data_IF_579213407875
#
_entry.id   IF_579213407875
#
_cell.length_a   1.000
_cell.length_b   1.000
_cell.length_c   1.000
_cell.angle_alpha   90.00
_cell.angle_beta   90.00
_cell.angle_gamma   90.00
#
_symmetry.space_group_name_H-M   'P 1'
#
loop_
_entity.id
_entity.type
_entity.pdbx_description
1 polymer ?
#
# COMPACT_ATOMS: atom_id res chain seq x y z
N UNK A 1 3.99 35.24 58.33
CA UNK A 1 4.29 36.85 57.78
C UNK A 1 4.88 37.61 56.59
N UNK A 2 4.23 37.83 55.21
CA UNK A 2 4.93 38.21 54.60
C UNK A 2 6.40 38.83 54.12
N UNK A 3 7.15 38.35 53.00
CA UNK A 3 7.38 39.25 51.81
C UNK A 3 8.06 38.27 50.55
N UNK A 4 7.56 38.48 49.36
CA UNK A 4 8.49 38.39 48.07
C UNK A 4 9.31 40.05 47.73
N UNK A 5 9.61 39.74 47.15
CA UNK A 5 10.12 40.63 45.72
C UNK A 5 11.52 40.88 45.37
N UNK A 6 12.23 41.30 44.64
CA UNK A 6 12.59 41.35 42.98
C UNK A 6 13.63 41.19 42.68
N UNK A 7 13.82 40.91 41.07
CA UNK A 7 14.40 40.99 40.22
C UNK A 7 15.86 42.17 40.20
N UNK A 8 17.04 41.61 39.07
CA UNK A 8 17.32 42.70 38.72
C UNK A 8 18.67 42.04 37.62
N UNK A 9 18.52 42.06 36.42
CA UNK A 9 19.46 41.91 35.15
C UNK A 9 20.24 42.88 34.82
N UNK A 10 21.49 42.80 34.98
CA UNK A 10 22.33 43.39 33.69
C UNK A 10 23.37 43.26 33.28
N UNK A 11 23.59 43.05 31.75
CA UNK A 11 24.38 42.89 31.01
C UNK A 11 25.49 43.22 30.94
N UNK A 12 26.91 43.25 31.22
CA UNK A 12 27.68 44.13 30.41
C UNK A 12 29.20 42.76 30.27
N UNK A 13 29.51 42.58 29.29
CA UNK A 13 30.57 42.83 27.97
C UNK A 13 32.25 42.73 28.91
N UNK A 14 33.03 41.64 28.66
CA UNK A 14 33.93 41.80 28.42
C UNK A 14 34.75 40.47 27.69
N UNK A 15 35.75 40.59 26.79
CA UNK A 15 35.61 39.89 25.59
C UNK A 15 36.89 39.26 26.15
N UNK A 16 37.65 37.97 26.15
CA UNK A 16 38.98 37.18 25.91
C UNK A 16 39.63 37.10 25.00
N UNK A 17 40.37 37.33 24.42
CA UNK A 17 41.32 37.59 22.96
C UNK A 17 41.49 36.28 22.48
N UNK A 18 41.14 35.90 21.18
CA UNK A 18 42.06 35.02 20.43
C UNK A 18 43.25 35.30 19.64
N UNK A 19 44.46 34.83 20.12
CA UNK A 19 45.32 34.71 19.65
C UNK A 19 45.61 34.35 18.22
N UNK A 20 45.63 35.28 17.49
CA UNK A 20 46.33 35.10 15.53
C UNK A 20 46.92 33.74 15.16
N UNK A 21 46.56 32.78 14.73
CA UNK A 21 47.24 32.26 13.71
C UNK A 21 47.20 33.10 12.68
N UNK A 22 48.62 32.84 11.69
CA UNK A 22 48.44 34.31 10.81
C UNK A 22 48.66 33.44 9.53
N UNK A 23 47.80 33.74 8.78
CA UNK A 23 47.45 32.76 7.28
C UNK A 23 47.37 34.04 6.67
N UNK A 24 47.84 34.44 5.52
CA UNK A 24 47.95 36.03 4.88
C UNK A 24 47.14 35.22 3.73
N UNK A 25 46.20 35.01 3.61
CA UNK A 25 45.27 34.84 2.16
C UNK A 25 44.16 34.91 2.15
N UNK A 26 42.84 35.47 2.10
CA UNK A 26 41.35 34.52 2.11
C UNK A 26 40.58 34.34 3.08
N UNK A 27 40.17 34.77 4.15
CA UNK A 27 38.43 34.73 5.03
C UNK A 27 38.37 33.13 5.15
N UNK A 28 37.67 33.10 6.24
CA UNK A 28 37.11 32.44 6.84
C UNK A 28 37.40 30.59 7.19
N UNK A 29 37.61 30.54 8.42
CA UNK A 29 37.22 29.26 9.24
C UNK A 29 35.49 29.05 8.48
N UNK A 30 35.55 27.93 8.07
CA UNK A 30 34.21 26.93 7.29
C UNK A 30 34.38 26.13 8.51
N UNK A 31 33.66 26.53 9.57
CA UNK A 31 32.93 25.54 10.77
C UNK A 31 31.87 24.80 10.24
N UNK A 32 32.36 23.24 9.45
CA UNK A 32 31.38 22.56 8.97
C UNK A 32 30.90 21.74 10.11
N UNK A 33 29.87 22.34 10.45
CA UNK A 33 29.11 21.69 11.41
C UNK A 33 28.57 20.47 10.54
N UNK A 34 29.23 19.41 10.47
CA UNK A 34 28.65 18.44 9.58
C UNK A 34 27.07 18.30 10.76
N UNK A 35 25.98 18.19 10.22
CA UNK A 35 24.81 18.33 10.46
C UNK A 35 25.29 16.45 10.41
N UNK A 36 25.68 15.51 10.67
CA UNK A 36 25.66 14.45 10.73
C UNK A 36 24.10 14.18 11.41
N UNK A 37 23.57 13.50 9.92
CA UNK A 37 22.19 12.97 10.12
C UNK A 37 23.01 11.39 10.74
N UNK A 38 22.32 11.30 12.00
CA UNK A 38 22.23 9.95 12.68
C UNK A 38 20.85 9.51 11.85
N UNK A 39 21.05 8.42 11.59
CA UNK A 39 20.17 7.64 10.19
C UNK A 39 19.37 7.14 11.44
N UNK A 40 18.32 7.81 11.96
CA UNK A 40 17.21 7.21 12.93
C UNK A 40 16.78 5.67 12.53
N UNK A 41 16.97 4.91 13.46
CA UNK A 41 16.57 3.55 13.25
C UNK A 41 15.19 3.68 12.70
N UNK A 42 14.81 2.86 11.68
CA UNK A 42 13.06 2.79 10.86
C UNK A 42 12.22 2.44 11.68
N UNK A 43 12.26 1.44 12.97
CA UNK A 43 11.00 2.25 14.11
C UNK A 43 10.88 3.08 14.53
N UNK A 44 11.64 3.59 15.32
CA UNK A 44 11.94 4.99 15.80
C UNK A 44 11.31 5.90 14.68
N UNK A 45 11.53 5.80 13.51
CA UNK A 45 10.82 6.81 12.35
C UNK A 45 9.66 6.26 12.56
N UNK A 46 9.39 5.16 12.35
CA UNK A 46 7.63 4.82 12.43
C UNK A 46 6.80 4.99 13.52
N UNK A 47 7.55 4.99 14.67
CA UNK A 47 6.93 5.07 16.06
C UNK A 47 6.81 7.17 16.03
N UNK A 48 7.69 8.04 15.96
CA UNK A 48 8.12 9.21 15.69
C UNK A 48 6.77 9.51 15.05
N UNK A 49 6.61 9.08 13.47
CA UNK A 49 5.81 9.14 12.45
C UNK A 49 4.25 8.83 13.15
N UNK A 50 3.93 8.02 13.80
CA UNK A 50 2.84 7.86 14.46
C UNK A 50 2.52 9.21 15.06
N UNK A 51 3.29 9.44 15.93
CA UNK A 51 3.31 10.72 17.20
C UNK A 51 2.99 11.77 16.22
N UNK A 52 3.56 12.34 14.88
CA UNK A 52 3.00 13.70 14.08
C UNK A 52 1.77 13.27 13.46
N UNK A 53 1.62 11.85 12.92
CA UNK A 53 -0.49 11.33 12.51
C UNK A 53 -1.23 11.74 13.67
N UNK A 54 -1.13 11.09 15.12
CA UNK A 54 -1.65 11.32 15.96
C UNK A 54 -1.81 12.95 16.17
N UNK A 55 -1.00 13.54 16.50
CA UNK A 55 -1.11 15.28 16.52
C UNK A 55 -2.15 16.22 15.97
N UNK A 56 -1.23 16.10 14.39
CA UNK A 56 -2.11 16.29 12.59
C UNK A 56 -3.20 15.47 13.09
N UNK A 57 -3.98 14.63 13.41
CA UNK A 57 -5.40 14.47 12.58
C UNK A 57 -6.50 14.90 14.39
N UNK A 58 -6.12 14.86 15.55
CA UNK A 58 -6.58 15.09 16.89
C UNK A 58 -6.77 16.66 15.98
N UNK A 59 -5.77 17.46 15.81
CA UNK A 59 -6.28 18.76 15.26
C UNK A 59 -6.95 19.40 14.74
N UNK A 60 -7.43 18.92 13.86
CA UNK A 60 -8.34 18.68 12.54
C UNK A 60 -9.77 18.11 13.31
N UNK A 61 -9.53 17.10 14.02
CA UNK A 61 -10.84 16.14 14.54
C UNK A 61 -10.40 15.97 16.41
N UNK A 62 -11.04 16.27 17.22
CA UNK A 62 -10.56 16.20 18.81
C UNK A 62 -11.09 14.52 18.69
N UNK A 63 -12.36 14.38 18.18
CA UNK A 63 -12.94 13.05 18.32
C UNK A 63 -12.59 11.97 17.50
N UNK A 64 -12.18 11.68 16.50
CA UNK A 64 -11.36 10.97 15.31
C UNK A 64 -11.51 9.84 16.11
N UNK A 65 -10.12 9.40 16.56
CA UNK A 65 -9.83 8.11 17.48
C UNK A 65 -11.19 7.97 18.56
N UNK A 66 -11.54 8.44 18.90
CA UNK A 66 -12.65 7.56 20.26
C UNK A 66 -14.18 7.32 18.89
N UNK A 67 -14.47 7.82 17.99
CA UNK A 67 -15.27 7.21 17.19
C UNK A 67 -14.74 6.10 16.33
N UNK A 68 -13.59 6.23 15.63
CA UNK A 68 -12.91 4.91 15.29
C UNK A 68 -13.20 4.05 16.87
N UNK A 69 -12.90 3.94 17.89
CA UNK A 69 -12.70 2.84 18.64
C UNK A 69 -14.43 2.62 18.97
N UNK A 70 -15.23 3.28 18.40
CA UNK A 70 -16.83 2.75 18.96
C UNK A 70 -17.12 1.27 17.91
N UNK A 71 -16.64 1.44 16.58
CA UNK A 71 -16.50 0.06 15.56
C UNK A 71 -16.27 0.49 13.97
N UNK A 72 -16.44 -0.46 12.75
CA UNK A 72 -16.03 0.01 11.84
C UNK A 72 -17.04 -0.27 11.58
N UNK A 73 -17.62 -0.15 10.19
CA UNK A 73 -18.50 -0.40 9.19
C UNK A 73 -18.14 0.06 7.60
N UNK A 74 -16.69 -0.40 7.21
CA UNK A 74 -16.34 -0.45 6.16
C UNK A 74 -17.11 -1.28 4.78
N UNK A 75 -17.41 -0.07 3.71
CA UNK A 75 -18.44 -0.64 2.56
C UNK A 75 -17.78 -1.72 1.57
N UNK A 76 -15.83 -1.80 1.65
CA UNK A 76 -15.35 -2.14 0.83
C UNK A 76 -14.48 -3.00 1.35
N UNK A 77 -14.31 -4.38 0.99
CA UNK A 77 -12.87 -5.19 0.98
C UNK A 77 -11.82 -5.19 -0.07
N UNK A 78 -10.77 -4.73 0.33
CA UNK A 78 -9.72 -4.58 -0.51
C UNK A 78 -8.80 -5.73 -0.22
N UNK A 79 -8.51 -6.62 -1.53
CA UNK A 79 -8.05 -7.89 -2.12
C UNK A 79 -6.39 -7.06 -2.25
N UNK A 80 -5.41 -6.73 -2.08
CA UNK A 80 -4.11 -5.96 -2.39
C UNK A 80 -2.72 -7.00 -2.39
N UNK A 81 -1.83 -6.60 -3.18
CA UNK A 81 -0.82 -6.97 -2.87
C UNK A 81 0.55 -6.49 -1.95
N UNK A 82 1.10 -7.24 -0.98
CA UNK A 82 1.84 -6.61 0.29
C UNK A 82 2.98 -5.57 -0.10
N UNK A 83 3.02 -5.27 -1.78
CA UNK A 83 3.92 -4.44 -2.62
C UNK A 83 3.77 -3.19 -1.36
N UNK A 84 4.87 -2.57 -0.58
CA UNK A 84 5.31 -1.43 0.16
C UNK A 84 4.45 0.23 -0.60
N UNK A 85 4.45 -0.16 -2.03
CA UNK A 85 4.07 0.71 -2.81
C UNK A 85 2.68 1.42 -3.02
N UNK A 86 1.92 0.44 -2.94
CA UNK A 86 0.30 0.55 -2.91
C UNK A 86 -0.19 0.17 -1.56
N UNK A 87 -0.13 1.19 -0.66
CA UNK A 87 -0.98 0.94 0.70
C UNK A 87 -2.60 1.64 -0.10
N UNK A 88 -3.54 0.67 0.50
CA UNK A 88 -5.26 0.83 -0.67
C UNK A 88 -5.68 2.80 0.37
N UNK A 89 -5.50 2.60 1.52
CA UNK A 89 -6.23 3.73 2.00
C UNK A 89 -5.67 4.95 1.69
N UNK A 90 -4.35 4.97 1.74
CA UNK A 90 -3.71 6.13 1.35
C UNK A 90 -3.27 6.70 -0.29
N UNK A 91 -3.56 5.68 -1.44
CA UNK A 91 -3.64 5.36 -2.54
C UNK A 91 -4.79 5.75 -3.11
N UNK A 92 -6.08 5.46 -2.42
CA UNK A 92 -7.62 6.01 -2.46
C UNK A 92 -8.17 6.92 -1.94
N UNK A 93 -7.13 7.77 -1.19
CA UNK A 93 -7.64 9.16 -0.21
C UNK A 93 -8.70 8.23 0.52
N UNK A 94 -8.25 7.60 1.35
CA UNK A 94 -9.33 7.13 2.41
C UNK A 94 -8.96 7.30 3.33
N UNK A 95 -9.93 7.48 4.45
CA UNK A 95 -9.80 7.48 6.01
C UNK A 95 -9.62 6.18 6.64
N UNK A 96 -8.76 5.89 7.86
CA UNK A 96 -8.94 4.34 8.41
C UNK A 96 -10.50 4.01 8.53
N UNK A 97 -10.74 2.87 8.52
CA UNK A 97 -12.14 2.79 9.05
C UNK A 97 -13.24 2.71 7.45
N UNK A 98 -12.99 3.08 6.12
CA UNK A 98 -13.53 3.10 4.92
C UNK A 98 -13.33 1.78 4.09
N UNK A 99 -12.13 1.50 4.64
CA UNK A 99 -11.67 0.20 3.64
C UNK A 99 -11.33 -1.06 4.53
N UNK A 100 -11.80 -2.26 4.31
CA UNK A 100 -11.37 -3.69 5.41
C UNK A 100 -10.53 -4.28 3.87
N UNK A 101 -8.78 -4.50 4.26
CA UNK A 101 -8.11 -4.80 3.81
C UNK A 101 -7.43 -6.55 4.12
N UNK A 102 -7.39 -6.84 2.84
CA UNK A 102 -6.12 -8.49 3.00
C UNK A 102 -5.16 -7.66 1.56
N UNK A 103 -3.77 -8.40 2.61
CA UNK A 103 -2.75 -8.18 1.53
C UNK A 103 -1.63 -9.52 1.43
N UNK A 104 -1.34 -9.81 -0.24
CA UNK A 104 0.05 -10.80 0.47
C UNK A 104 0.46 -10.13 -1.12
N UNK A 105 1.25 -11.45 -1.41
CA UNK A 105 2.13 -11.78 -2.36
C UNK A 105 1.45 -11.77 -3.72
N UNK A 106 1.51 -11.09 -4.55
CA UNK A 106 0.56 -10.66 -5.88
C UNK A 106 -0.60 -10.40 -6.12
N UNK A 107 -1.36 -10.74 -4.79
CA UNK A 107 -2.68 -10.36 -4.69
C UNK A 107 -3.63 -11.52 -4.86
N UNK A 108 -2.64 -12.62 -4.78
CA UNK A 108 -3.45 -13.87 -5.81
C UNK A 108 -4.69 -14.19 -4.56
N UNK A 109 -5.47 -14.98 -4.87
CA UNK A 109 -6.34 -15.93 -4.00
C UNK A 109 -6.70 -17.15 -4.83
N UNK A 110 -6.32 -18.25 -3.06
CA UNK A 110 -6.50 -19.43 -3.74
C UNK A 110 -7.62 -19.82 -3.20
N UNK A 111 -7.79 -20.75 -3.59
CA UNK A 111 -9.77 -21.36 -2.80
C UNK A 111 -9.90 -22.04 -1.72
N UNK A 112 -8.60 -22.70 -1.36
CA UNK A 112 -7.99 -23.66 0.06
C UNK A 112 -7.58 -22.69 1.00
N UNK A 113 -7.21 -21.22 0.61
CA UNK A 113 -6.00 -20.48 1.38
C UNK A 113 -7.14 -20.29 2.68
N UNK A 114 -6.73 -20.72 3.76
CA UNK A 114 -7.60 -20.25 5.49
C UNK A 114 -7.47 -18.99 5.24
N UNK A 115 -6.25 -17.84 5.31
CA UNK A 115 -6.10 -16.82 5.92
C UNK A 115 -7.01 -15.66 4.95
N UNK A 116 -6.81 -15.65 3.20
CA UNK A 116 -7.74 -15.09 2.58
C UNK A 116 -9.33 -15.66 3.07
N UNK A 117 -9.46 -16.60 3.08
CA UNK A 117 -10.90 -16.98 3.26
C UNK A 117 -11.55 -16.61 4.34
N UNK A 118 -10.67 -16.32 5.47
CA UNK A 118 -11.18 -16.08 6.56
C UNK A 118 -11.72 -14.33 6.66
N UNK A 119 -10.70 -13.81 5.75
CA UNK A 119 -11.05 -12.32 6.00
C UNK A 119 -11.71 -11.88 4.91
N UNK A 120 -12.34 -12.55 4.21
CA UNK A 120 -13.46 -12.62 3.07
C UNK A 120 -14.71 -13.11 3.67
N UNK A 121 -14.83 -14.00 4.40
CA UNK A 121 -16.06 -14.29 5.27
C UNK A 121 -16.22 -13.35 6.14
N UNK A 122 -14.86 -12.34 7.24
CA UNK A 122 -15.65 -11.68 8.07
C UNK A 122 -15.79 -10.61 7.45
N UNK A 123 -15.52 -10.08 6.12
CA UNK A 123 -15.89 -9.07 5.74
C UNK A 123 -17.34 -8.60 4.80
N UNK A 124 -17.45 -9.92 4.56
CA UNK A 124 -18.81 -10.07 4.02
C UNK A 124 -20.36 -10.65 4.91
N UNK A 125 -19.84 -11.69 6.04
CA UNK A 125 -20.86 -12.18 6.86
C UNK A 125 -21.14 -11.19 8.12
N UNK A 126 -19.91 -10.76 8.18
CA UNK A 126 -19.84 -9.75 9.43
C UNK A 126 -20.03 -8.72 9.45
N UNK A 127 -19.11 -8.04 8.66
CA UNK A 127 -18.67 -6.52 8.68
C UNK A 127 -19.71 -6.06 7.19
N UNK A 128 -20.41 -6.60 6.35
CA UNK A 128 -21.90 -6.77 5.38
C UNK A 128 -21.16 -5.69 4.26
N UNK A 129 -20.10 -6.02 4.20
CA UNK A 129 -19.32 -5.05 3.11
C UNK A 129 -20.26 -5.39 1.79
N UNK A 130 -20.30 -3.91 1.03
CA UNK A 130 -21.04 -3.98 -0.82
C UNK A 130 -20.61 -4.11 -1.30
N UNK A 131 -18.82 -4.12 -1.44
CA UNK A 131 -18.08 -3.87 -2.77
C UNK A 131 -16.81 -4.97 -1.93
N UNK A 132 -16.31 -5.98 -2.85
CA UNK A 132 -14.63 -6.18 -3.32
C UNK A 132 -13.79 -6.17 -3.94
N UNK A 133 -13.11 -5.43 -3.78
CA UNK A 133 -11.92 -5.58 -4.90
C UNK A 133 -10.86 -5.82 -4.78
N UNK A 134 -10.57 -6.76 -6.28
CA UNK A 134 -9.33 -7.42 -6.24
C UNK A 134 -8.06 -6.68 -6.71
N UNK A 135 -6.88 -5.48 -6.21
CA UNK A 135 -6.58 -4.92 -7.13
C UNK A 135 -4.91 -5.58 -6.98
N UNK A 136 -4.55 -5.68 -8.95
CA UNK A 136 -3.25 -5.72 -8.69
C UNK A 136 -2.59 -4.50 -8.90
N UNK A 137 -1.10 -4.78 -9.52
CA UNK A 137 -0.68 -3.27 -9.90
C UNK A 137 0.75 -3.64 -10.97
N UNK A 138 0.97 -2.80 -11.37
CA UNK A 138 2.35 -2.39 -12.77
C UNK A 138 3.44 -2.93 -11.39
N UNK A 139 4.25 -3.66 -11.73
CA UNK A 139 6.26 -3.64 -11.45
C UNK A 139 5.82 -4.71 -10.26
N UNK A 140 4.76 -5.32 -10.44
CA UNK A 140 4.60 -6.77 -9.34
C UNK A 140 5.62 -7.87 -9.58
N UNK A 141 6.48 -7.91 -8.10
CA UNK A 141 7.51 -8.79 -7.72
C UNK A 141 7.07 -10.25 -8.39
N UNK A 142 6.02 -10.39 -7.63
CA UNK A 142 5.71 -12.06 -7.94
C UNK A 142 4.98 -11.96 -9.45
N UNK A 143 4.33 -11.58 -9.97
CA UNK A 143 4.24 -11.29 -11.31
C UNK A 143 5.40 -11.70 -12.44
N UNK A 144 6.22 -10.56 -11.96
CA UNK A 144 7.56 -10.80 -12.61
C UNK A 144 8.20 -12.36 -12.26
N UNK A 145 8.46 -12.64 -11.25
CA UNK A 145 8.92 -13.75 -10.65
C UNK A 145 8.33 -14.84 -11.44
N UNK A 146 6.94 -15.04 -11.56
CA UNK A 146 6.37 -16.19 -12.47
C UNK A 146 6.39 -15.86 -13.58
N UNK A 147 6.76 -15.07 -14.69
CA UNK A 147 7.53 -15.18 -15.50
C UNK A 147 8.04 -15.86 -16.19
N UNK A 148 9.60 -16.17 -15.02
CA UNK A 148 10.71 -17.30 -15.14
C UNK A 148 10.07 -18.49 -14.48
N UNK A 149 11.24 -19.37 -14.47
CA UNK A 149 10.67 -20.75 -13.54
C UNK A 149 11.95 -20.82 -13.03
N UNK A 150 12.55 -19.68 -12.18
CA UNK A 150 13.73 -19.66 -11.54
C UNK A 150 13.17 -19.96 -10.01
N UNK A 151 13.90 -21.20 -9.54
CA UNK A 151 13.75 -21.43 -8.15
C UNK A 151 13.27 -20.04 -7.25
N UNK A 152 12.55 -20.27 -6.24
CA UNK A 152 12.30 -18.81 -5.36
C UNK A 152 11.99 -19.44 -3.97
N UNK A 153 12.45 -21.11 -3.62
CA UNK A 153 12.67 -21.69 -2.24
C UNK A 153 10.78 -22.22 -2.57
N UNK A 154 10.64 -23.04 -1.33
CA UNK A 154 9.57 -24.09 -1.07
C UNK A 154 7.90 -22.94 -1.15
N UNK A 155 8.57 -22.16 -0.45
CA UNK A 155 6.86 -21.69 0.09
C UNK A 155 6.46 -20.86 -1.06
N UNK A 156 7.17 -19.42 -1.85
CA UNK A 156 7.08 -19.12 -2.73
C UNK A 156 6.26 -20.05 -4.04
N UNK A 157 7.48 -20.81 -4.29
CA UNK A 157 7.20 -21.55 -5.18
C UNK A 157 6.06 -22.72 -5.39
N UNK A 158 5.07 -22.69 -4.46
CA UNK A 158 3.75 -23.21 -4.13
C UNK A 158 2.58 -21.75 -4.16
N UNK A 159 3.44 -20.79 -3.23
CA UNK A 159 2.49 -19.70 -3.19
C UNK A 159 2.13 -19.16 -5.21
N UNK A 160 3.11 -19.06 -5.92
CA UNK A 160 3.10 -18.09 -6.80
C UNK A 160 2.90 -19.49 -8.32
N UNK A 161 2.40 -20.84 -7.95
CA UNK A 161 1.89 -21.99 -8.63
C UNK A 161 0.79 -21.14 -9.68
N UNK A 162 -0.34 -20.89 -8.88
CA UNK A 162 -1.19 -20.35 -10.29
C UNK A 162 -0.75 -19.25 -10.85
N UNK A 163 -0.43 -18.32 -10.61
CA UNK A 163 0.28 -17.26 -11.30
C UNK A 163 1.17 -17.87 -12.61
N UNK A 164 2.14 -18.77 -12.13
CA UNK A 164 3.04 -19.84 -13.23
C UNK A 164 2.05 -20.41 -14.31
N UNK A 165 0.73 -21.26 -13.92
CA UNK A 165 -0.19 -21.75 -14.74
C UNK A 165 -1.23 -20.75 -15.85
N UNK A 166 -1.20 -19.59 -15.08
CA UNK A 166 -1.87 -18.15 -15.77
C UNK A 166 -0.66 -17.60 -16.95
N UNK A 167 0.66 -17.56 -16.56
CA UNK A 167 1.60 -17.48 -17.47
C UNK A 167 1.70 -18.95 -18.99
N UNK A 168 1.40 -19.82 -18.12
CA UNK A 168 1.97 -21.23 -19.05
C UNK A 168 0.06 -21.26 -20.06
N UNK A 169 -1.00 -20.95 -19.87
CA UNK A 169 -2.09 -20.88 -20.19
C UNK A 169 -2.50 -19.87 -21.28
N UNK A 170 -1.17 -18.83 -21.15
CA UNK A 170 -1.17 -17.52 -21.81
C UNK A 170 -0.26 -17.37 -23.01
N UNK A 171 1.09 -18.11 -22.85
CA UNK A 171 2.05 -17.90 -23.11
C UNK A 171 2.03 -17.75 -24.79
N UNK A 172 1.29 -17.54 -25.30
CA UNK A 172 1.35 -17.75 -27.32
C UNK A 172 0.19 -15.96 -26.75
N UNK A 173 -0.27 -15.17 -26.20
CA UNK A 173 -0.57 -13.71 -25.69
C UNK A 173 0.48 -12.79 -25.06
N UNK A 174 1.56 -13.48 -24.41
CA UNK A 174 2.25 -12.53 -24.07
C UNK A 174 3.62 -13.25 -24.45
N UNK A 175 4.07 -14.19 -25.40
CA UNK A 175 4.81 -13.63 -26.16
C UNK A 175 4.67 -12.37 -27.70
N UNK A 176 3.80 -12.15 -27.32
CA UNK A 176 3.55 -10.76 -28.56
C UNK A 176 3.68 -9.45 -27.77
N UNK A 177 3.70 -9.36 -26.90
CA UNK A 177 4.39 -8.22 -25.79
C UNK A 177 5.50 -7.89 -25.86
N UNK A 178 5.75 -6.32 -25.78
CA UNK A 178 6.50 -6.07 -26.58
C UNK A 178 8.11 -6.34 -25.29
N UNK A 179 7.72 -6.51 -24.25
CA UNK A 179 8.62 -6.55 -22.91
C UNK A 179 8.43 -7.42 -21.65
N UNK A 180 9.29 -7.82 -20.84
CA UNK A 180 8.51 -8.45 -19.48
C UNK A 180 8.12 -7.60 -18.70
N UNK A 181 7.98 -6.39 -18.66
CA UNK A 181 7.46 -5.19 -18.31
C UNK A 181 5.79 -5.72 -18.33
N UNK A 182 5.53 -5.31 -19.82
CA UNK A 182 4.70 -5.33 -20.61
C UNK A 182 3.65 -6.58 -20.32
N UNK A 183 5.01 -7.87 -20.09
CA UNK A 183 3.91 -9.43 -19.91
C UNK A 183 4.10 -9.32 -18.41
N UNK A 184 4.74 -8.80 -17.67
CA UNK A 184 4.33 -9.10 -16.04
C UNK A 184 3.39 -8.08 -15.47
N UNK A 185 2.66 -7.00 -16.66
CA UNK A 185 1.54 -6.25 -16.19
C UNK A 185 0.67 -7.26 -16.64
N UNK A 186 0.70 -7.90 -17.62
CA UNK A 186 -0.34 -8.76 -18.39
C UNK A 186 -1.02 -9.40 -17.35
N UNK A 187 0.02 -10.61 -17.18
CA UNK A 187 0.36 -11.55 -16.08
C UNK A 187 -0.42 -11.14 -14.81
N UNK A 188 -0.21 -9.91 -14.03
CA UNK A 188 -0.91 -9.41 -12.88
C UNK A 188 -2.35 -9.33 -13.14
N UNK A 189 -3.45 -8.87 -14.45
CA UNK A 189 -4.54 -8.23 -15.13
C UNK A 189 -4.89 -9.69 -14.47
N UNK A 190 -4.25 -10.79 -15.44
CA UNK A 190 -4.83 -12.19 -15.70
C UNK A 190 -5.07 -13.15 -14.54
N UNK A 191 -3.95 -12.46 -13.21
CA UNK A 191 -3.97 -13.28 -12.07
C UNK A 191 -4.80 -12.15 -11.12
N UNK A 192 -5.64 -11.02 -11.59
CA UNK A 192 -6.74 -10.24 -10.70
C UNK A 192 -7.71 -11.07 -11.31
N UNK A 193 -8.33 -11.15 -12.78
CA UNK A 193 -9.34 -12.01 -13.03
C UNK A 193 -9.42 -13.36 -12.60
N UNK A 194 -8.45 -14.35 -12.66
CA UNK A 194 -8.56 -15.36 -11.95
C UNK A 194 -8.75 -15.42 -10.23
N UNK A 195 -8.28 -14.39 -10.05
CA UNK A 195 -8.90 -14.34 -8.25
C UNK A 195 -10.31 -13.87 -8.19
N UNK A 196 -10.78 -13.17 -9.00
CA UNK A 196 -12.00 -13.09 -8.67
C UNK A 196 -13.41 -13.98 -9.35
N UNK A 197 -12.54 -14.75 -10.54
CA UNK A 197 -13.11 -16.57 -10.23
C UNK A 197 -12.95 -17.14 -9.12
N UNK A 198 -12.05 -16.81 -8.47
CA UNK A 198 -11.83 -17.94 -7.00
C UNK A 198 -13.25 -17.52 -5.99
N UNK A 199 -12.79 -15.97 -5.77
CA UNK A 199 -13.73 -15.71 -5.02
C UNK A 199 -15.50 -15.46 -5.44
N UNK A 200 -15.39 -15.89 -6.75
CA UNK A 200 -17.12 -15.77 -6.92
C UNK A 200 -17.55 -17.57 -6.63
N UNK A 201 -16.69 -18.28 -6.32
CA UNK A 201 -16.64 -19.62 -5.94
C UNK A 201 -17.06 -19.47 -4.47
N UNK A 202 -16.83 -18.66 -3.64
CA UNK A 202 -16.61 -18.80 -2.10
C UNK A 202 -18.48 -18.80 -1.61
N UNK A 203 -18.43 -19.52 -0.56
CA UNK A 203 -20.04 -19.50 -0.06
C UNK A 203 -20.30 -18.08 0.44
N UNK A 204 -19.75 -17.72 1.20
CA UNK A 204 -20.08 -16.45 1.55
C UNK A 204 -20.71 -15.11 0.54
N UNK A 205 -19.53 -15.00 -0.54
CA UNK A 205 -20.11 -14.01 -1.51
C UNK A 205 -20.97 -14.32 -2.42
N UNK A 206 -21.08 -15.87 -2.95
CA UNK A 206 -22.60 -16.56 -3.69
C UNK A 206 -23.65 -16.24 -2.65
N UNK A 207 -23.60 -16.24 -1.38
CA UNK A 207 -24.75 -15.50 -1.20
C UNK A 207 -25.19 -14.20 -0.87
N UNK A 208 -24.14 -13.33 -0.28
CA UNK A 208 -23.87 -12.05 -0.64
C UNK A 208 -24.32 -10.68 -1.52
N UNK A 209 -24.23 -11.64 -2.95
CA UNK A 209 -24.38 -11.50 -4.20
C UNK A 209 -25.91 -11.51 -4.18
N UNK A 210 -26.18 -12.64 -4.20
CA UNK A 210 -27.83 -13.00 -4.05
C UNK A 210 -28.73 -12.10 -3.60
N UNK A 211 -28.23 -11.95 -2.29
CA UNK A 211 -29.39 -11.61 -1.13
C UNK A 211 -29.41 -10.18 -1.40
N UNK A 212 -27.99 -9.19 -0.93
CA UNK A 212 -27.63 -7.88 -0.87
C UNK A 212 -27.25 -7.23 -1.78
N UNK A 213 -27.15 -7.94 -3.38
CA UNK A 213 -26.08 -7.17 -4.53
C UNK A 213 -24.95 -7.07 -4.29
N UNK A 214 -24.25 -7.34 -3.50
CA UNK A 214 -22.81 -7.47 -3.64
C UNK A 214 -22.08 -7.56 -5.04
N UNK A 215 -21.22 -6.96 -5.13
CA UNK A 215 -20.43 -6.61 -6.49
C UNK A 215 -18.71 -7.20 -6.16
N UNK A 216 -18.03 -7.37 -7.32
CA UNK A 216 -16.50 -8.10 -7.32
C UNK A 216 -16.17 -6.99 -8.10
N UNK A 217 -15.03 -6.68 -8.03
CA UNK A 217 -14.05 -5.48 -9.09
C UNK A 217 -12.48 -5.72 -9.03
N UNK A 218 -12.59 -6.28 -10.37
CA UNK A 218 -11.04 -6.00 -10.60
C UNK A 218 -10.24 -4.83 -11.16
N UNK A 219 -9.03 -4.10 -10.37
CA UNK A 219 -8.72 -3.08 -10.70
C UNK A 219 -7.05 -3.69 -10.92
N UNK A 220 -6.10 -2.42 -11.88
CA UNK A 220 -4.71 -2.37 -11.44
C UNK A 220 -4.43 -0.86 -11.07
N UNK A 221 -3.39 -0.90 -10.27
CA UNK A 221 -3.12 0.05 -10.21
C UNK A 221 -1.70 0.52 -10.81
N UNK A 222 -1.33 1.43 -11.96
CA UNK A 222 -0.21 1.90 -12.26
C UNK A 222 0.75 2.67 -11.37
N UNK A 223 1.77 2.02 -10.72
CA UNK A 223 2.86 2.34 -9.59
C UNK A 223 3.47 3.41 -10.75
N UNK A 224 3.76 3.59 -12.06
CA UNK A 224 4.59 4.41 -12.69
C UNK A 224 3.60 6.22 -12.72
N UNK A 225 2.12 6.03 -12.87
CA UNK A 225 1.20 6.64 -13.04
C UNK A 225 0.67 7.53 -12.11
N UNK A 226 0.55 6.87 -10.95
CA UNK A 226 -0.14 6.67 -9.70
C UNK A 226 -2.01 6.30 -9.87
N UNK A 227 -2.45 6.39 -10.93
CA UNK A 227 -4.16 5.72 -11.51
C UNK A 227 -4.50 4.44 -10.93
N UNK A 228 -5.43 4.34 -10.29
CA UNK A 228 -6.50 3.06 -10.71
C UNK A 228 -7.33 3.08 -11.97
N UNK A 229 -6.94 1.59 -12.40
CA UNK A 229 -7.71 1.55 -13.76
C UNK A 229 -8.67 0.46 -13.17
N UNK A 230 -9.91 0.13 -13.55
CA UNK A 230 -11.14 -1.24 -13.87
C UNK A 230 -10.72 -1.98 -15.08
N UNK A 231 -10.70 -3.18 -14.50
CA UNK A 231 -10.12 -4.06 -15.94
C UNK A 231 -10.91 -5.65 -15.92
N UNK A 232 -12.23 -5.25 -14.79
CA UNK A 232 -13.51 -5.58 -15.36
C UNK A 232 -14.60 -6.24 -16.56
N UNK A 233 -14.64 -7.04 -17.36
CA UNK A 233 -15.67 -7.55 -17.55
C UNK A 233 -16.80 -8.00 -16.77
N UNK A 234 -17.65 -6.88 -16.64
CA UNK A 234 -18.71 -7.57 -15.62
C UNK A 234 -19.84 -8.14 -16.73
N UNK A 235 -20.25 -9.14 -16.14
CA UNK A 235 -21.12 -9.60 -17.34
C UNK A 235 -22.61 -8.71 -17.57
N UNK A 236 -22.49 -8.79 -18.89
CA UNK A 236 -23.12 -8.28 -19.99
C UNK A 236 -22.41 -6.57 -20.47
N UNK A 237 -21.08 -5.97 -20.17
CA UNK A 237 -20.81 -4.33 -21.03
C UNK A 237 -19.19 -4.50 -21.36
N UNK A 238 -19.88 -4.02 -22.80
CA UNK A 238 -17.97 -4.00 -23.14
C UNK A 238 -16.75 -4.54 -23.02
N UNK A 239 -16.46 -5.41 -23.82
CA UNK A 239 -14.53 -5.60 -23.59
C UNK A 239 -13.99 -4.52 -23.05
N UNK A 240 -13.19 -4.27 -22.09
CA UNK A 240 -12.35 -3.07 -21.67
C UNK A 240 -11.09 -3.65 -22.23
N UNK A 241 -10.57 -2.37 -22.75
CA UNK A 241 -9.26 -2.49 -23.50
C UNK A 241 -8.40 -2.55 -21.79
N UNK A 242 -7.76 -3.85 -21.79
CA UNK A 242 -6.26 -3.89 -21.05
C UNK A 242 -5.66 -2.36 -21.04
N UNK A 243 -4.64 -2.32 -19.87
CA UNK A 243 -3.19 -1.61 -20.11
C UNK A 243 -2.64 -1.45 -20.86
N UNK A 244 -2.84 -2.28 -22.02
CA UNK A 244 -1.88 -2.79 -23.05
C UNK A 244 -2.46 -3.84 -24.68
N UNK A 245 -4.30 -2.48 -24.56
CA UNK A 245 -4.53 -1.96 -26.06
C UNK A 245 -3.97 -1.63 -26.86
N UNK A 246 -3.50 -2.01 -28.61
CA UNK A 246 -3.23 -1.05 -29.56
C UNK A 246 -4.43 -0.04 -29.33
N UNK A 247 -3.63 1.05 -29.37
CA UNK A 247 -4.34 1.93 -31.01
C UNK A 247 -4.87 1.57 -31.94
#
# INVERSE_FOLDING_TARGET
>A
MRRELSRQVRRTSLGQRCTLCYCSRLTQPCDKHTITHATSDPLDHLIAGNRRYVAHTTEKDPNVFVDLAKGQAPEILWIGCADSRVPETTVCHCKPGDIFVHRNIANTVHANDLNSASVVEYAVAHLKVKKVVVCGHTKCGGAAAALGDADLGGTLNTWLHPVRELRRKHMSELQRLPSDDARAARVAELNVQQSIEVLKAHPAIRRAISERGLTLHGLIYDIGAGSLKIIDNAAGGKKVNGLWSPK
#
